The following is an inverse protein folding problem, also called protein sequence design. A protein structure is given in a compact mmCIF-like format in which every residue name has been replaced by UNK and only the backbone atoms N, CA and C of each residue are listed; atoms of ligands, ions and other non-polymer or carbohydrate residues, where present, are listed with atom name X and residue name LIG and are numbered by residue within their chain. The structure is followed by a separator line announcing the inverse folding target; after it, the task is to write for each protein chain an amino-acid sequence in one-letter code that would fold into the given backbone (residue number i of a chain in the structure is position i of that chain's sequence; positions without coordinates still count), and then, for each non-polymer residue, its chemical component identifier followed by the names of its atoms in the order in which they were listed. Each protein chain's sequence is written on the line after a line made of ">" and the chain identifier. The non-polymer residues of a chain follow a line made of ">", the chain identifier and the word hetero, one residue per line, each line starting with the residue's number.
data_IF_328611012690
#
_entry.id   IF_328611012690
#
_cell.length_a   1.000
_cell.length_b   1.000
_cell.length_c   1.000
_cell.angle_alpha   90.00
_cell.angle_beta   90.00
_cell.angle_gamma   90.00
#
_symmetry.space_group_name_H-M   'P 1'
#
loop_
_entity.id
_entity.type
_entity.pdbx_description
1 polymer ?
#
# COMPACT_ATOMS: atom_id res chain seq x y z
N UNK A 1 -48.36 1.34 -33.24
CA UNK A 1 -47.70 0.51 -32.21
C UNK A 1 -46.56 1.02 -31.86
N UNK A 2 -46.25 1.35 -30.76
CA UNK A 2 -44.59 2.57 -29.95
C UNK A 2 -43.79 1.10 -29.75
N UNK A 3 -42.97 0.74 -30.23
CA UNK A 3 -42.31 -0.39 -29.16
C UNK A 3 -41.48 0.43 -29.05
N UNK A 4 -41.53 0.85 -27.23
CA UNK A 4 -40.82 1.52 -26.96
C UNK A 4 -39.81 0.67 -26.19
N UNK A 5 -38.34 0.37 -27.02
CA UNK A 5 -37.03 0.05 -26.77
C UNK A 5 -36.06 0.32 -25.94
N UNK A 6 -36.60 0.23 -24.22
CA UNK A 6 -36.09 0.70 -23.12
C UNK A 6 -34.56 0.05 -23.08
N UNK A 7 -34.01 0.85 -23.81
CA UNK A 7 -32.33 0.89 -23.46
C UNK A 7 -32.25 0.48 -22.14
N UNK A 8 -31.63 -0.60 -21.80
CA UNK A 8 -31.58 -0.54 -20.48
C UNK A 8 -29.63 -0.66 -20.65
N UNK A 9 -29.41 1.23 -20.01
CA UNK A 9 -27.75 1.66 -19.85
C UNK A 9 -27.93 0.65 -18.80
N UNK A 10 -27.60 -0.60 -17.98
CA UNK A 10 -27.28 -0.76 -17.15
C UNK A 10 -25.60 -1.11 -17.31
N UNK A 11 -25.44 0.03 -16.03
CA UNK A 11 -23.38 -0.41 -15.54
C UNK A 11 -22.87 -1.81 -15.77
N UNK A 12 -22.34 -2.13 -16.94
CA UNK A 12 -21.73 -3.08 -16.88
C UNK A 12 -20.38 -3.20 -16.18
N UNK A 13 -20.18 -4.05 -15.02
CA UNK A 13 -19.17 -3.50 -13.85
C UNK A 13 -18.21 -4.32 -15.01
N UNK A 14 -17.19 -3.99 -14.78
CA UNK A 14 -15.92 -3.96 -16.03
C UNK A 14 -14.64 -4.46 -14.70
N UNK A 15 -14.35 -5.76 -14.52
CA UNK A 15 -13.40 -6.25 -13.69
C UNK A 15 -11.79 -5.63 -13.89
N UNK A 16 -11.42 -5.45 -12.93
CA UNK A 16 -9.64 -5.21 -13.05
C UNK A 16 -9.00 -5.98 -12.15
N UNK A 17 -7.82 -6.19 -12.46
CA UNK A 17 -7.13 -7.24 -11.68
C UNK A 17 -6.56 -6.70 -10.49
N UNK A 18 -6.91 -7.11 -9.55
CA UNK A 18 -6.01 -6.74 -7.88
C UNK A 18 -4.97 -6.89 -8.34
N UNK A 19 -4.36 -6.28 -7.30
CA UNK A 19 -2.89 -5.60 -7.18
C UNK A 19 -2.49 -4.94 -5.30
N UNK A 20 -1.73 -5.98 -4.73
CA UNK A 20 -1.81 -5.65 -3.73
C UNK A 20 0.14 -5.41 -2.77
N UNK A 21 0.62 -4.26 -2.24
CA UNK A 21 1.95 -4.29 -2.19
C UNK A 21 2.24 -5.52 -1.12
N UNK A 22 2.98 -6.04 -1.09
CA UNK A 22 3.68 -7.23 -0.80
C UNK A 22 5.07 -7.23 0.11
N UNK A 23 5.69 -7.38 1.17
CA UNK A 23 6.87 -6.97 1.67
C UNK A 23 7.20 -8.42 2.15
N UNK A 24 7.09 -9.33 1.78
CA UNK A 24 7.28 -10.86 1.41
C UNK A 24 8.93 -11.18 1.71
N UNK A 25 9.52 -10.70 1.14
CA UNK A 25 10.91 -10.61 0.03
C UNK A 25 11.56 -9.84 1.36
N UNK A 26 11.15 -9.42 1.77
CA UNK A 26 12.47 -8.05 3.14
C UNK A 26 12.71 -8.97 4.00
N UNK A 27 14.10 -8.85 3.94
CA UNK A 27 14.82 -9.55 4.91
C UNK A 27 14.51 -8.58 6.27
N UNK A 28 13.94 -9.40 7.50
CA UNK A 28 14.01 -8.94 9.05
C UNK A 28 12.53 -8.34 9.06
N UNK A 29 11.58 -8.62 7.95
CA UNK A 29 10.04 -8.16 8.47
C UNK A 29 9.38 -9.28 8.23
N UNK A 30 8.66 -9.56 9.27
CA UNK A 30 7.81 -10.73 9.50
C UNK A 30 6.67 -10.61 9.38
N UNK A 31 5.61 -11.08 8.59
CA UNK A 31 4.20 -11.51 8.06
C UNK A 31 3.69 -11.74 9.81
N UNK A 32 2.57 -10.95 10.11
CA UNK A 32 2.14 -11.14 11.35
C UNK A 32 0.69 -11.93 11.18
N UNK A 33 -0.06 -11.39 10.19
CA UNK A 33 -1.43 -11.72 9.70
C UNK A 33 -1.51 -11.58 8.39
N UNK A 34 -2.13 -12.58 8.06
CA UNK A 34 -3.00 -13.43 6.62
C UNK A 34 -4.85 -12.82 6.56
N UNK A 35 -5.13 -11.73 5.51
CA UNK A 35 -6.26 -11.92 5.89
C UNK A 35 -7.06 -11.14 4.88
N UNK A 36 -8.06 -10.77 4.37
CA UNK A 36 -8.76 -10.16 3.20
C UNK A 36 -8.81 -9.04 3.21
N UNK A 37 -8.61 -7.78 2.24
CA UNK A 37 -8.78 -6.57 2.14
C UNK A 37 -10.32 -6.03 0.77
N UNK A 38 -10.77 -5.07 1.56
CA UNK A 38 -12.08 -4.57 1.15
C UNK A 38 -13.01 -5.60 0.34
N UNK A 39 -14.33 -4.94 0.56
CA UNK A 39 -15.51 -5.82 0.40
C UNK A 39 -15.83 -5.91 -1.42
N UNK A 40 -14.95 -5.03 -2.06
CA UNK A 40 -15.20 -4.97 -3.90
C UNK A 40 -14.39 -5.79 -4.34
N UNK A 41 -13.18 -6.54 -3.54
CA UNK A 41 -12.19 -7.25 -3.87
C UNK A 41 -12.56 -8.78 -3.66
N UNK A 42 -12.41 -9.73 -5.32
CA UNK A 42 -12.53 -11.11 -5.16
C UNK A 42 -11.31 -11.41 -5.08
N UNK A 43 -10.72 -11.71 -4.07
CA UNK A 43 -9.14 -12.25 -3.81
C UNK A 43 -9.17 -13.90 -4.14
N UNK A 44 -8.06 -14.24 -4.53
CA UNK A 44 -7.74 -15.32 -5.08
C UNK A 44 -7.33 -16.24 -3.85
N UNK A 45 -6.63 -15.61 -2.50
CA UNK A 45 -6.13 -16.16 -1.61
C UNK A 45 -6.49 -15.15 -0.51
N UNK A 46 -5.82 -15.76 0.78
CA UNK A 46 -5.56 -14.53 1.97
C UNK A 46 -4.34 -13.73 1.66
N UNK A 47 -4.27 -12.80 1.94
CA UNK A 47 -2.75 -12.02 1.51
C UNK A 47 -2.12 -11.70 2.92
N UNK A 48 -1.11 -11.29 3.43
CA UNK A 48 -0.63 -10.43 4.02
C UNK A 48 -1.61 -9.28 4.68
N UNK A 49 -1.95 -8.90 5.86
CA UNK A 49 -2.59 -7.85 6.31
C UNK A 49 -1.99 -6.76 7.22
N UNK A 50 -0.89 -7.64 7.75
CA UNK A 50 0.00 -7.11 9.04
C UNK A 50 1.70 -7.81 8.93
N UNK A 51 2.47 -6.87 8.98
CA UNK A 51 3.77 -7.36 9.02
C UNK A 51 4.71 -6.40 10.09
N UNK A 52 6.02 -6.92 10.71
CA UNK A 52 6.42 -6.43 11.83
C UNK A 52 7.79 -6.43 11.46
N UNK A 53 8.79 -5.40 11.60
CA UNK A 53 10.09 -5.30 11.72
C UNK A 53 10.95 -5.03 13.23
N UNK A 54 11.71 -5.69 13.27
CA UNK A 54 12.33 -5.78 14.68
C UNK A 54 13.91 -5.42 14.56
N UNK A 55 13.75 -4.38 15.20
CA UNK A 55 15.29 -3.98 15.45
C UNK A 55 15.82 -3.75 16.75
N UNK A 56 17.19 -3.38 16.85
CA UNK A 56 17.59 -3.43 18.40
C UNK A 56 17.05 -2.59 19.18
N UNK A 57 16.70 -1.07 18.74
CA UNK A 57 15.73 -0.07 19.67
C UNK A 57 14.19 -0.15 19.32
N UNK A 58 13.72 -0.47 18.29
CA UNK A 58 12.70 -0.27 18.23
C UNK A 58 11.63 -1.65 17.20
N UNK A 59 10.46 -1.73 17.35
CA UNK A 59 9.72 -2.13 16.22
C UNK A 59 8.89 -1.43 15.27
N UNK A 60 8.47 -1.73 14.46
CA UNK A 60 7.97 -0.64 13.54
C UNK A 60 6.64 -1.93 12.87
N UNK A 61 5.24 -1.53 12.99
CA UNK A 61 4.31 -2.42 12.56
C UNK A 61 3.80 -1.73 11.40
N UNK A 62 2.84 -2.58 10.43
CA UNK A 62 2.72 -2.15 9.16
C UNK A 62 1.39 -2.80 9.45
N UNK A 63 0.34 -2.03 8.47
CA UNK A 63 -1.08 -2.82 9.00
C UNK A 63 -1.90 -2.07 7.76
N UNK A 64 -2.60 -3.02 6.91
CA UNK A 64 -3.11 -2.64 5.92
C UNK A 64 -4.39 -1.95 6.48
N UNK A 65 -4.49 -1.02 5.83
CA UNK A 65 -6.19 0.41 6.24
C UNK A 65 -7.31 -0.52 5.50
N UNK A 66 -7.89 -0.98 5.67
CA UNK A 66 -9.63 -1.64 5.06
C UNK A 66 -10.40 -0.82 4.99
N UNK A 67 -10.24 0.52 5.31
CA UNK A 67 -11.46 1.29 5.13
C UNK A 67 -10.97 2.33 4.53
N UNK A 68 -9.97 2.33 3.50
CA UNK A 68 -9.54 3.46 2.41
C UNK A 68 -10.12 2.86 1.40
N UNK A 69 -10.64 3.80 0.29
CA UNK A 69 -11.21 3.77 -1.13
C UNK A 69 -9.89 3.22 -1.93
N UNK A 70 -8.54 3.83 -1.46
CA UNK A 70 -6.95 4.25 -2.03
C UNK A 70 -6.60 2.38 -1.12
N UNK A 71 -6.23 1.50 -1.82
CA UNK A 71 -4.97 0.55 -1.20
C UNK A 71 -4.17 1.63 0.12
N UNK A 72 -3.93 1.03 1.33
CA UNK A 72 -3.46 1.68 2.28
C UNK A 72 -2.03 0.61 3.12
N UNK A 73 -1.04 1.27 3.93
CA UNK A 73 -1.13 0.73 5.02
C UNK A 73 -0.69 1.68 5.89
N UNK A 74 -1.10 1.73 7.02
CA UNK A 74 -0.87 2.23 7.86
C UNK A 74 0.14 1.97 9.13
N UNK A 75 1.46 2.90 9.29
CA UNK A 75 2.33 2.71 9.84
C UNK A 75 3.01 3.07 11.29
N UNK A 76 3.45 2.61 12.32
CA UNK A 76 3.28 2.69 14.08
C UNK A 76 4.50 2.18 14.28
N UNK A 77 5.33 3.12 15.05
CA UNK A 77 6.43 2.32 15.55
C UNK A 77 6.13 2.33 17.17
N UNK A 78 6.95 1.14 17.97
CA UNK A 78 7.10 1.33 19.33
C UNK A 78 8.92 1.26 19.62
N UNK A 79 9.37 1.47 20.86
CA UNK A 79 10.70 1.24 21.31
C UNK A 79 10.52 -0.46 21.56
N UNK A 80 11.89 -0.54 22.40
CA UNK A 80 11.35 -2.09 23.06
C UNK A 80 11.00 -1.95 24.59
N UNK A 81 10.98 -0.99 24.81
CA UNK A 81 10.34 -0.30 26.25
C UNK A 81 8.66 -0.56 26.19
N UNK A 82 8.10 -0.24 25.30
CA UNK A 82 6.75 -0.07 24.76
C UNK A 82 6.05 1.14 24.51
N UNK A 83 7.32 2.05 24.46
CA UNK A 83 6.69 3.61 23.97
C UNK A 83 6.71 3.83 22.89
N UNK A 84 5.52 4.90 22.20
CA UNK A 84 5.64 4.99 21.05
C UNK A 84 6.01 6.10 20.58
N UNK A 85 6.66 5.78 19.50
CA UNK A 85 7.59 6.85 18.71
C UNK A 85 7.35 7.66 17.48
N UNK A 86 7.40 8.54 16.98
CA UNK A 86 7.54 9.05 16.07
C UNK A 86 8.17 8.54 14.43
N UNK A 87 7.36 8.36 13.73
CA UNK A 87 7.66 8.32 12.10
C UNK A 87 7.61 9.80 11.46
N UNK A 88 8.73 9.49 10.53
CA UNK A 88 8.95 11.18 9.58
C UNK A 88 8.75 10.36 8.31
N UNK A 89 7.83 10.83 7.26
CA UNK A 89 8.06 10.18 6.02
C UNK A 89 8.74 10.29 5.31
N UNK A 90 9.54 10.20 4.56
CA UNK A 90 10.88 10.61 3.62
C UNK A 90 10.12 10.76 2.26
N UNK A 91 10.51 12.06 1.75
CA UNK A 91 9.82 12.19 0.30
C UNK A 91 11.18 11.91 -0.78
N UNK A 92 11.02 10.76 -0.58
CA UNK A 92 11.63 10.02 -1.64
C UNK A 92 10.85 10.01 -2.86
N UNK A 93 11.19 10.64 -3.78
CA UNK A 93 10.76 10.46 -5.12
C UNK A 93 11.49 10.28 -6.32
N UNK A 94 11.61 8.55 -5.93
CA UNK A 94 12.06 7.94 -6.77
C UNK A 94 10.62 7.60 -7.77
N UNK A 95 10.42 8.75 -8.68
CA UNK A 95 9.69 8.60 -9.73
C UNK A 95 10.06 7.77 -10.99
N UNK A 96 9.38 6.36 -10.61
CA UNK A 96 8.61 5.78 -11.05
C UNK A 96 7.65 6.06 -12.09
N UNK A 97 7.87 6.38 -12.98
CA UNK A 97 6.38 7.64 -14.06
C UNK A 97 5.82 6.36 -14.48
N UNK A 98 6.82 5.54 -14.90
CA UNK A 98 5.65 4.07 -15.42
C UNK A 98 5.02 3.78 -14.26
N UNK A 99 3.61 2.92 -14.45
CA UNK A 99 3.46 2.37 -12.94
C UNK A 99 1.65 3.34 -12.73
N UNK A 100 1.88 4.62 -12.73
CA UNK A 100 0.60 5.29 -12.23
C UNK A 100 0.14 4.55 -11.08
N UNK A 101 0.89 4.52 -10.36
CA UNK A 101 1.54 4.41 -8.83
C UNK A 101 1.63 5.55 -8.21
N UNK A 102 0.39 6.32 -8.08
CA UNK A 102 1.05 7.81 -7.27
C UNK A 102 0.58 7.22 -6.00
N UNK A 103 2.04 7.14 -4.98
CA UNK A 103 2.21 6.96 -3.90
C UNK A 103 2.49 7.84 -3.21
N UNK A 104 1.20 8.31 -2.88
CA UNK A 104 0.89 9.43 -2.10
C UNK A 104 1.42 9.48 -0.54
N UNK A 105 2.72 9.49 -0.74
CA UNK A 105 4.30 9.74 0.12
C UNK A 105 3.56 11.56 -0.23
N UNK A 106 2.84 11.79 0.44
CA UNK A 106 2.33 13.14 0.79
C UNK A 106 3.34 14.04 0.33
N UNK A 107 3.18 15.37 -0.36
CA UNK A 107 4.39 16.58 -0.71
C UNK A 107 5.41 16.88 0.41
N UNK A 108 4.93 16.70 1.72
CA UNK A 108 5.65 16.90 2.58
C UNK A 108 5.86 15.73 3.78
N UNK A 109 7.43 15.89 4.14
CA UNK A 109 7.54 15.00 5.57
C UNK A 109 6.52 15.03 6.08
N UNK A 110 5.84 14.19 6.86
CA UNK A 110 4.62 13.91 8.29
C UNK A 110 5.30 13.29 9.07
N UNK A 111 5.22 14.05 10.63
CA UNK A 111 5.66 13.46 11.58
C UNK A 111 4.25 13.32 12.35
N UNK A 112 4.36 12.16 13.26
CA UNK A 112 3.34 11.47 13.75
C UNK A 112 3.73 10.03 14.98
N UNK A 113 2.73 9.86 15.65
CA UNK A 113 3.09 8.33 15.89
C UNK A 113 2.58 6.91 15.19
N UNK A 114 1.41 7.55 13.93
CA UNK A 114 1.02 6.59 12.68
C UNK A 114 1.19 7.47 11.36
N UNK A 115 1.44 7.17 10.63
CA UNK A 115 1.56 7.60 9.15
C UNK A 115 0.81 6.34 8.13
N UNK A 116 0.20 7.50 7.15
CA UNK A 116 -0.21 6.37 6.18
C UNK A 116 0.43 6.53 5.02
N UNK A 117 0.79 5.47 4.41
CA UNK A 117 1.47 5.09 3.12
C UNK A 117 0.37 4.90 1.90
N UNK A 118 -0.60 5.59 1.00
CA UNK A 118 -1.39 5.52 0.56
C UNK A 118 -0.86 4.92 -1.55
N UNK A 119 -1.54 4.39 -2.00
CA UNK A 119 -1.04 4.20 -3.37
C UNK A 119 -2.38 4.17 -4.01
N UNK A 120 -2.37 4.99 -5.03
CA UNK A 120 -3.47 4.58 -5.75
C UNK A 120 -2.61 3.29 -7.34
N UNK A 121 -4.01 2.82 -8.29
CA UNK A 121 -3.60 2.28 -8.99
C UNK A 121 -4.09 3.01 -10.59
N UNK A 122 -3.61 4.02 -10.80
CA UNK A 122 -4.46 5.19 -11.80
C UNK A 122 -3.39 5.19 -13.30
N UNK A 123 -2.48 3.89 -13.55
CA UNK A 123 -1.39 4.03 -14.59
C UNK A 123 -2.10 3.01 -15.37
N UNK A 124 -2.05 3.58 -16.69
CA UNK A 124 -2.54 2.68 -17.79
C UNK A 124 -1.81 1.63 -17.78
N UNK A 125 -1.83 0.55 -18.10
CA UNK A 125 -1.76 -0.81 -18.41
C UNK A 125 -0.37 -1.16 -19.32
N UNK A 126 0.21 -0.06 -19.67
CA UNK A 126 1.72 -0.38 -20.45
C UNK A 126 2.54 -0.97 -19.44
N UNK A 127 2.30 -0.77 -18.46
CA UNK A 127 3.71 -0.75 -17.34
C UNK A 127 3.40 -2.38 -16.66
N UNK A 128 2.43 -2.75 -17.37
CA UNK A 128 2.21 -4.54 -16.73
C UNK A 128 2.67 -5.61 -17.22
N UNK A 129 3.63 -4.99 -17.96
CA UNK A 129 4.78 -6.21 -19.16
C UNK A 129 6.33 -5.75 -18.97
N UNK A 130 6.33 -5.00 -18.24
CA UNK A 130 8.21 -4.94 -17.49
C UNK A 130 8.39 -5.75 -16.45
N UNK A 131 7.63 -6.54 -16.01
CA UNK A 131 7.65 -7.52 -14.40
C UNK A 131 8.79 -7.51 -13.52
N UNK A 132 10.13 -7.50 -14.42
CA UNK A 132 11.39 -7.93 -13.89
C UNK A 132 12.35 -6.88 -13.59
N UNK A 133 12.74 -5.86 -13.97
CA UNK A 133 13.40 -4.74 -14.30
C UNK A 133 13.70 -3.63 -12.96
N UNK A 134 12.56 -3.45 -12.87
CA UNK A 134 12.09 -2.20 -11.97
C UNK A 134 11.04 -2.50 -10.45
N UNK A 135 11.16 -3.31 -10.64
CA UNK A 135 10.10 -4.28 -9.10
C UNK A 135 10.77 -3.46 -7.64
N UNK A 136 12.41 -3.93 -8.05
CA UNK A 136 13.67 -3.29 -6.93
C UNK A 136 13.34 -1.33 -7.14
N UNK A 137 13.06 -0.91 -7.67
CA UNK A 137 13.04 0.73 -7.37
C UNK A 137 11.88 1.12 -6.40
N UNK A 138 10.92 0.00 -6.11
CA UNK A 138 9.64 0.82 -5.60
C UNK A 138 10.19 0.31 -4.25
N UNK A 139 10.01 1.36 -2.94
CA UNK A 139 10.21 1.09 -1.76
C UNK A 139 9.37 2.08 -1.07
N UNK A 140 8.94 1.84 0.27
CA UNK A 140 8.62 2.39 1.33
C UNK A 140 9.89 3.05 2.13
N UNK A 141 9.81 4.79 2.22
CA UNK A 141 11.07 4.92 3.17
C UNK A 141 10.55 5.62 4.20
N UNK A 142 11.17 5.66 5.47
CA UNK A 142 10.80 6.42 6.46
C UNK A 142 11.97 6.72 7.75
N UNK A 143 11.67 7.89 8.64
CA UNK A 143 12.65 7.59 9.83
C UNK A 143 12.10 7.43 10.88
N UNK A 144 12.55 6.35 11.80
CA UNK A 144 11.71 6.30 13.25
C UNK A 144 12.76 7.45 14.18
N UNK A 145 11.74 8.31 14.99
CA UNK A 145 11.99 9.36 16.07
C UNK A 145 11.49 9.08 17.10
N UNK A 146 12.36 9.24 18.29
CA UNK A 146 12.07 9.81 19.73
C UNK A 146 11.19 10.58 19.74
N UNK A 147 10.16 11.09 20.48
CA UNK A 147 9.31 11.66 21.01
C UNK A 147 10.26 13.22 21.12
N UNK A 148 11.30 13.21 20.92
CA UNK A 148 12.17 14.27 21.32
C UNK A 148 12.65 15.06 19.69
N UNK A 149 12.29 14.22 19.04
CA UNK A 149 12.41 14.28 17.48
C UNK A 149 14.01 13.66 17.17
N UNK A 150 14.80 13.08 18.28
CA UNK A 150 16.27 11.99 17.76
C UNK A 150 15.57 10.82 16.71
N UNK A 151 16.32 10.69 15.57
CA UNK A 151 16.49 9.65 14.85
C UNK A 151 17.24 8.34 15.54
N UNK A 152 15.75 7.33 15.20
CA UNK A 152 17.06 6.35 16.43
C UNK A 152 16.83 4.82 15.08
N UNK A 153 15.99 5.61 14.01
CA UNK A 153 16.78 4.57 12.60
C UNK A 153 15.56 5.00 11.57
N UNK A 154 16.64 4.89 10.25
CA UNK A 154 15.95 5.05 8.81
C UNK A 154 15.72 3.99 7.93
N UNK A 155 14.47 3.48 7.60
CA UNK A 155 14.01 2.06 7.11
C UNK A 155 13.93 2.57 5.69
N UNK A 156 14.04 1.48 4.82
CA UNK A 156 13.96 1.83 3.07
C UNK A 156 13.90 0.60 2.51
N UNK A 157 12.29 0.38 2.38
CA UNK A 157 11.74 -1.16 2.71
C UNK A 157 11.09 -1.48 0.85
N UNK A 158 11.82 -2.20 0.27
CA UNK A 158 11.42 -2.60 -1.10
C UNK A 158 9.95 -3.23 -0.80
N UNK A 159 9.14 -3.54 -1.83
CA UNK A 159 8.17 -4.05 -2.11
C UNK A 159 7.89 -4.42 -3.13
N UNK A 160 6.79 -5.59 -3.77
CA UNK A 160 6.65 -6.38 -4.35
C UNK A 160 5.10 -5.87 -5.25
N UNK A 161 4.54 -5.61 -6.30
CA UNK A 161 3.12 -5.34 -6.44
C UNK A 161 2.73 -6.91 -6.92
N UNK A 162 1.71 -7.88 -6.01
CA UNK A 162 1.10 -9.00 -6.32
C UNK A 162 -0.05 -9.11 -6.63
N UNK A 163 0.06 -9.88 -7.43
CA UNK A 163 -1.79 -10.22 -8.42
C UNK A 163 -2.41 -10.89 -7.23
N UNK A 164 -3.71 -10.77 -7.13
CA UNK A 164 -3.95 -11.30 -5.78
C UNK A 164 -5.76 -11.28 -6.44
N UNK A 165 -6.04 -11.96 -7.85
CA UNK A 165 -7.70 -12.07 -7.84
C UNK A 165 -8.01 -10.57 -8.90
N UNK A 166 -9.19 -10.03 -8.76
CA UNK A 166 -9.58 -8.77 -9.24
C UNK A 166 -10.76 -7.97 -8.03
N UNK A 167 -10.46 -6.64 -8.65
CA UNK A 167 -12.10 -6.12 -8.33
C UNK A 167 -12.50 -5.51 -9.35
N UNK A 168 -14.06 -5.46 -8.74
CA UNK A 168 -14.85 -4.98 -9.55
C UNK A 168 -15.38 -3.15 -9.08
N UNK A 169 -15.22 -2.58 -9.80
CA UNK A 169 -15.47 -0.95 -10.17
C UNK A 169 -16.61 -0.98 -10.52
N UNK A 170 -17.42 -0.06 -9.91
CA UNK A 170 -18.91 0.29 -9.71
C UNK A 170 -18.71 1.60 -10.63
N UNK A 171 -18.00 2.35 -11.04
CA UNK A 171 -17.66 3.72 -11.75
C UNK A 171 -18.22 3.27 -13.02
N UNK A 172 -19.43 3.99 -12.95
CA UNK A 172 -19.97 3.83 -14.40
C UNK A 172 -21.16 5.13 -14.29
N UNK A 173 -20.29 6.68 -14.59
CA UNK A 173 -20.06 8.01 -14.67
C UNK A 173 -19.70 8.88 -13.52
#
# INVERSE_FOLDING_TARGET
>A
MFAVLLMLSGCVPVPYKYYYMSFAKVDGLEIVEHGTTSRTAFLQKPMPIRYRLSRASYSVDFKFDEKGLHPSFRVHATSTSGTALLIETVADWSQGTCWGWVFGLRDKPEIGNENIFQWSMTGRPRCLGQEKEDAHKLAVAFKVLDLKGKVLGEERLPFAAERNGYIIDFYGI
#
